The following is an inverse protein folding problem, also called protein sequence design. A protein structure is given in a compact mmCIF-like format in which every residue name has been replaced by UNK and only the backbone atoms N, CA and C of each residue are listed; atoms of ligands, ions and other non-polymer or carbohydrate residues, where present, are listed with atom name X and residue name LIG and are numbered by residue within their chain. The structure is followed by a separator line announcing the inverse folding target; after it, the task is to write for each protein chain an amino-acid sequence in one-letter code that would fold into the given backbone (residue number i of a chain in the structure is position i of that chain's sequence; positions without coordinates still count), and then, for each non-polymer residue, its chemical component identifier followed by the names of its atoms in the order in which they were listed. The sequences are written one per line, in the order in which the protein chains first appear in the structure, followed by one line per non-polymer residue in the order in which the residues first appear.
data_IF_006963984608
#
_entry.id   IF_006963984608
#
_cell.length_a   1.000
_cell.length_b   1.000
_cell.length_c   1.000
_cell.angle_alpha   90.00
_cell.angle_beta   90.00
_cell.angle_gamma   90.00
#
_symmetry.space_group_name_H-M   'P 1'
#
loop_
_entity.id
_entity.type
_entity.pdbx_description
1 polymer ?
#
# COMPACT_ATOMS: atom_id res chain seq x y z
N UNK A 1 -9.37 25.18 -2.21
CA UNK A 1 -9.87 24.21 -1.87
C UNK A 1 -9.44 22.98 -2.24
N UNK A 2 -8.33 21.80 -1.81
CA UNK A 2 -8.10 20.87 -2.72
C UNK A 2 -9.42 19.86 -2.53
N UNK A 3 -9.78 18.86 -4.39
CA UNK A 3 -11.04 18.03 -3.68
C UNK A 3 -10.06 17.04 -4.06
N UNK A 4 -10.47 16.14 -3.26
CA UNK A 4 -10.23 14.45 -3.02
C UNK A 4 -10.98 13.38 -3.48
N UNK A 5 -10.80 12.81 -4.41
CA UNK A 5 -11.29 11.47 -4.18
C UNK A 5 -10.67 9.92 -3.70
N UNK A 6 -11.41 9.09 -2.98
CA UNK A 6 -10.65 8.50 -1.69
C UNK A 6 -11.27 7.20 -2.16
N UNK A 7 -10.35 6.11 -2.45
CA UNK A 7 -10.76 4.88 -2.79
C UNK A 7 -10.43 3.80 -1.69
N UNK A 8 -11.47 3.25 -1.72
CA UNK A 8 -11.28 2.44 -0.88
C UNK A 8 -11.61 3.22 0.95
N UNK A 9 -12.46 3.99 1.17
CA UNK A 9 -13.15 5.14 2.08
C UNK A 9 -13.37 4.43 2.97
N UNK A 10 -13.76 3.22 3.43
CA UNK A 10 -14.32 2.37 4.49
C UNK A 10 -12.80 1.71 4.66
N UNK A 11 -11.92 1.81 4.94
CA UNK A 11 -10.80 0.74 4.92
C UNK A 11 -9.90 1.90 5.86
N UNK A 12 -9.38 1.00 6.48
CA UNK A 12 -8.12 1.66 7.42
C UNK A 12 -7.20 3.13 7.21
N UNK A 13 -6.78 3.08 6.12
CA UNK A 13 -6.13 4.22 5.41
C UNK A 13 -7.69 5.28 4.91
N UNK A 14 -8.63 5.02 4.05
CA UNK A 14 -9.59 5.85 3.77
C UNK A 14 -10.33 6.49 5.17
N UNK A 15 -10.35 5.85 6.09
CA UNK A 15 -10.93 6.17 7.28
C UNK A 15 -9.84 7.66 8.12
N UNK A 16 -8.92 7.17 8.12
CA UNK A 16 -7.63 7.94 8.57
C UNK A 16 -7.83 9.31 7.76
N UNK A 17 -7.86 8.99 6.57
CA UNK A 17 -8.07 10.62 5.09
C UNK A 17 -9.00 10.85 5.37
N UNK A 18 -10.20 10.44 5.92
CA UNK A 18 -11.04 11.04 6.18
C UNK A 18 -11.08 11.90 7.31
N UNK A 19 -10.49 11.49 8.51
CA UNK A 19 -9.55 11.91 9.76
C UNK A 19 -9.26 13.41 9.45
N UNK A 20 -7.94 13.12 8.32
CA UNK A 20 -7.48 14.22 7.70
C UNK A 20 -8.12 15.18 6.99
N UNK A 21 -8.88 15.47 6.49
CA UNK A 21 -10.41 16.03 6.08
C UNK A 21 -11.14 16.89 6.85
N UNK A 22 -11.36 16.35 7.92
CA UNK A 22 -12.08 16.69 8.80
C UNK A 22 -11.20 17.76 9.74
N UNK A 23 -10.16 17.46 10.38
CA UNK A 23 -9.14 18.73 10.88
C UNK A 23 -8.98 19.79 9.90
N UNK A 24 -9.07 19.70 8.78
CA UNK A 24 -8.62 20.82 7.57
C UNK A 24 -9.83 20.87 6.47
N UNK A 25 -10.73 21.21 6.91
CA UNK A 25 -11.69 21.32 6.14
C UNK A 25 -12.47 22.59 5.14
N UNK A 26 -11.26 23.67 5.77
CA UNK A 26 -11.23 24.72 4.70
C UNK A 26 -10.42 24.57 3.73
N UNK A 27 -9.82 23.90 3.95
CA UNK A 27 -8.39 23.48 2.45
C UNK A 27 -8.96 22.46 2.02
N UNK A 28 -9.82 21.53 2.27
CA UNK A 28 -9.91 19.85 1.95
C UNK A 28 -11.70 19.81 1.87
N UNK A 29 -11.57 18.98 0.43
CA UNK A 29 -13.29 18.88 0.35
C UNK A 29 -13.41 17.38 -0.45
N UNK A 30 -14.15 16.48 0.09
CA UNK A 30 -14.42 15.26 -0.11
C UNK A 30 -15.02 15.25 -1.47
N UNK A 31 -14.82 14.92 -2.81
CA UNK A 31 -15.96 14.87 -3.94
C UNK A 31 -16.11 13.80 -4.29
N UNK A 32 -15.30 12.56 -3.91
CA UNK A 32 -15.94 11.12 -4.38
C UNK A 32 -15.45 10.19 -3.10
N UNK A 33 -15.93 9.05 -2.84
CA UNK A 33 -15.94 7.84 -2.22
C UNK A 33 -15.67 6.70 -3.08
N UNK A 34 -15.07 5.79 -2.87
CA UNK A 34 -15.36 4.44 -3.45
C UNK A 34 -14.94 3.31 -2.19
N UNK A 35 -15.68 2.25 -2.26
CA UNK A 35 -15.81 1.20 -1.23
C UNK A 35 -15.66 -0.01 -2.06
N UNK A 36 -16.13 -1.29 -1.51
CA UNK A 36 -16.39 -2.76 -1.77
C UNK A 36 -17.92 -2.68 -1.10
N UNK A 37 -17.91 -3.04 -0.46
CA UNK A 37 -19.33 -3.63 0.37
C UNK A 37 -19.76 -2.96 1.76
N UNK A 38 -18.84 -1.93 2.04
CA UNK A 38 -19.41 -1.61 3.55
C UNK A 38 -20.48 -0.49 3.28
N UNK A 39 -22.04 -0.48 3.36
CA UNK A 39 -22.69 0.63 2.86
C UNK A 39 -23.21 1.36 4.30
N UNK A 40 -22.59 0.48 5.69
CA UNK A 40 -23.20 1.45 6.81
C UNK A 40 -22.14 2.42 7.15
N UNK A 41 -20.62 2.12 6.55
CA UNK A 41 -19.60 2.77 7.31
C UNK A 41 -20.04 4.12 5.84
N UNK A 42 -20.07 3.68 4.61
CA UNK A 42 -20.52 5.02 3.26
C UNK A 42 -21.28 5.53 3.62
N UNK A 43 -22.15 5.08 4.02
CA UNK A 43 -23.65 6.14 3.87
C UNK A 43 -23.25 7.55 5.30
N UNK A 44 -22.81 6.57 6.25
CA UNK A 44 -21.88 7.96 7.42
C UNK A 44 -21.49 8.93 6.77
N UNK A 45 -20.20 8.42 5.76
CA UNK A 45 -19.49 9.11 5.20
C UNK A 45 -19.86 10.06 4.23
N UNK A 46 -20.92 9.17 3.41
CA UNK A 46 -22.18 10.26 2.60
C UNK A 46 -22.35 11.13 3.14
N UNK A 47 -23.56 11.36 4.28
CA UNK A 47 -24.02 12.41 5.46
C UNK A 47 -23.01 13.33 5.47
N UNK A 48 -21.66 13.04 6.10
CA UNK A 48 -21.20 13.82 6.31
C UNK A 48 -20.16 14.70 5.77
N UNK A 49 -19.96 14.32 4.62
CA UNK A 49 -18.74 15.09 3.41
C UNK A 49 -19.57 15.09 2.24
N UNK A 50 -20.85 15.09 2.03
CA UNK A 50 -21.58 14.50 0.75
C UNK A 50 -21.14 14.88 -0.59
N UNK A 51 -20.54 13.86 -0.87
CA UNK A 51 -19.78 13.93 -2.22
C UNK A 51 -20.54 14.02 -3.53
N UNK A 52 -20.09 13.85 -3.96
CA UNK A 52 -20.60 14.23 -5.89
C UNK A 52 -21.17 13.06 -6.19
N UNK A 53 -20.49 11.92 -5.91
CA UNK A 53 -20.30 10.59 -6.73
C UNK A 53 -19.50 9.74 -5.61
N UNK A 54 -20.18 8.39 -5.50
CA UNK A 54 -19.78 6.99 -4.45
C UNK A 54 -19.82 6.00 -5.58
N UNK A 55 -18.86 5.66 -5.22
CA UNK A 55 -18.71 3.86 -5.98
C UNK A 55 -18.51 2.90 -4.72
N UNK A 56 -19.70 1.87 -5.25
CA UNK A 56 -19.72 0.83 -4.54
C UNK A 56 -19.37 -0.49 -5.17
N UNK A 57 -18.31 -1.11 -5.28
CA UNK A 57 -18.07 -2.02 -6.02
C UNK A 57 -18.85 -3.32 -6.50
N UNK A 58 -19.72 -3.46 -5.50
CA UNK A 58 -20.34 -4.88 -4.97
C UNK A 58 -22.10 -4.32 -5.66
N UNK A 59 -22.47 -4.94 -7.09
CA UNK A 59 -23.53 -4.24 -6.89
C UNK A 59 -24.81 -4.24 -6.06
N UNK A 60 -24.90 -5.29 -5.47
CA UNK A 60 -25.98 -5.69 -4.11
C UNK A 60 -25.42 -4.31 -3.37
N UNK A 61 -24.43 -4.35 -3.03
CA UNK A 61 -24.05 -3.70 -2.07
C UNK A 61 -24.50 -1.98 -2.75
N UNK A 62 -24.38 -1.78 -3.66
CA UNK A 62 -24.67 -0.65 -4.44
C UNK A 62 -26.36 -0.01 -4.49
N UNK A 63 -27.17 -1.27 -4.67
CA UNK A 63 -28.61 -0.89 -4.77
C UNK A 63 -29.29 -0.90 -3.18
N UNK A 64 -28.62 -1.82 -2.07
CA UNK A 64 -28.88 -1.09 -1.11
C UNK A 64 -28.41 0.12 -0.50
N UNK A 65 -27.05 0.87 -0.95
CA UNK A 65 -26.94 2.05 -0.39
C UNK A 65 -27.77 3.24 -1.30
N UNK A 66 -28.26 2.66 -2.50
CA UNK A 66 -28.91 3.92 -3.10
C UNK A 66 -30.70 4.08 -2.55
N UNK A 67 -31.00 2.90 -2.12
CA UNK A 67 -32.10 3.09 -1.03
C UNK A 67 -31.84 3.77 -0.12
N UNK A 68 -30.90 3.81 0.92
CA UNK A 68 -30.22 4.26 1.94
C UNK A 68 -30.63 5.81 1.93
N UNK A 69 -30.04 6.11 0.78
CA UNK A 69 -29.23 7.84 0.75
C UNK A 69 -30.23 8.69 -0.21
N UNK A 70 -31.77 8.19 -0.69
CA UNK A 70 -32.86 9.10 -1.19
C UNK A 70 -32.67 10.29 -1.02
N UNK A 71 -32.52 10.44 0.32
CA UNK A 71 -32.63 11.80 1.17
C UNK A 71 -31.18 12.70 0.29
N UNK A 72 -30.23 12.14 -0.12
CA UNK A 72 -29.06 12.91 -0.71
C UNK A 72 -29.09 13.18 -1.85
N UNK A 73 -27.99 14.00 -2.61
CA UNK A 73 -27.37 14.35 -3.72
C UNK A 73 -26.64 13.53 -4.22
N UNK A 74 -26.19 12.55 -3.15
CA UNK A 74 -25.00 11.85 -3.79
C UNK A 74 -25.45 10.85 -5.18
N UNK A 75 -24.25 10.84 -6.28
CA UNK A 75 -25.04 10.10 -7.11
C UNK A 75 -24.59 8.11 -6.68
N UNK A 76 -25.20 7.25 -6.71
CA UNK A 76 -24.35 5.80 -6.57
C UNK A 76 -23.79 5.44 -7.96
N UNK A 77 -22.63 4.70 -7.87
CA UNK A 77 -22.49 3.83 -9.34
C UNK A 77 -21.64 3.14 -8.82
N UNK A 78 -21.74 1.39 -9.70
CA UNK A 78 -21.24 0.22 -8.92
C UNK A 78 -19.76 -0.51 -10.17
N UNK A 79 -19.47 -1.63 -9.34
CA UNK A 79 -18.26 -2.24 -10.63
C UNK A 79 -16.91 -1.76 -11.10
N UNK A 80 -16.58 -2.38 -11.86
CA UNK A 80 -15.15 -1.72 -12.40
C UNK A 80 -15.46 -0.06 -12.94
N UNK A 81 -16.49 0.01 -14.23
CA UNK A 81 -17.26 0.96 -14.71
C UNK A 81 -17.00 2.36 -13.70
N UNK A 82 -17.61 2.07 -12.51
CA UNK A 82 -18.12 2.62 -11.41
C UNK A 82 -17.03 3.09 -11.25
N UNK A 83 -15.68 2.55 -10.76
CA UNK A 83 -14.89 2.85 -9.90
C UNK A 83 -13.95 3.69 -11.12
N UNK A 84 -13.91 3.53 -12.32
CA UNK A 84 -13.51 4.57 -13.33
C UNK A 84 -14.25 5.54 -13.48
N UNK A 85 -15.09 5.96 -13.50
CA UNK A 85 -16.29 6.80 -13.27
C UNK A 85 -15.63 7.98 -12.19
N UNK A 86 -15.28 7.42 -11.37
CA UNK A 86 -15.09 7.77 -10.01
C UNK A 86 -13.89 8.25 -9.66
N UNK A 87 -12.62 7.99 -10.48
CA UNK A 87 -11.36 7.61 -10.57
C UNK A 87 -11.07 8.98 -11.64
N UNK A 88 -11.93 9.41 -12.35
CA UNK A 88 -12.28 10.14 -13.26
C UNK A 88 -13.20 11.62 -13.44
N UNK A 89 -13.76 11.73 -12.05
CA UNK A 89 -14.05 12.62 -11.41
C UNK A 89 -13.69 14.17 -11.99
N UNK A 90 -14.66 15.21 -12.89
CA UNK A 90 -13.60 16.03 -13.46
C UNK A 90 -13.95 17.09 -12.13
N UNK A 91 -13.81 17.22 -10.84
CA UNK A 91 -13.84 18.29 -9.63
C UNK A 91 -12.59 17.59 -9.02
N UNK A 92 -12.32 16.37 -9.00
CA UNK A 92 -11.06 15.68 -8.18
C UNK A 92 -9.88 16.22 -8.76
N UNK A 93 -9.27 16.88 -7.76
CA UNK A 93 -7.59 17.13 -8.16
C UNK A 93 -6.51 16.56 -7.71
N UNK A 94 -7.12 15.49 -6.76
CA UNK A 94 -6.08 14.04 -6.19
C UNK A 94 -6.97 12.74 -6.02
N UNK A 95 -6.71 11.99 -6.40
CA UNK A 95 -7.27 10.75 -5.87
C UNK A 95 -6.24 9.82 -5.02
N UNK A 96 -6.89 9.33 -3.60
CA UNK A 96 -6.11 8.62 -2.70
C UNK A 96 -6.39 7.15 -3.16
N UNK A 97 -5.64 6.25 -3.79
CA UNK A 97 -5.74 5.01 -3.56
C UNK A 97 -5.51 4.35 -2.95
N UNK A 98 -6.70 3.74 -2.08
CA UNK A 98 -6.53 2.65 -0.81
C UNK A 98 -7.29 1.80 -0.84
N UNK A 99 -7.17 0.70 -1.99
CA UNK A 99 -7.45 -0.41 -2.34
C UNK A 99 -6.64 -1.38 -1.54
N UNK A 100 -7.16 -2.37 -1.50
CA UNK A 100 -6.08 -3.71 -1.20
C UNK A 100 -6.03 -4.98 -2.26
N UNK A 101 -5.25 -5.19 -3.28
CA UNK A 101 -5.00 -5.65 -4.25
C UNK A 101 -4.63 -5.58 -5.55
N UNK A 102 -5.25 -6.14 -6.53
CA UNK A 102 -4.57 -5.27 -7.86
C UNK A 102 -5.88 -4.78 -8.12
N UNK A 103 -6.87 -4.72 -7.45
CA UNK A 103 -8.65 -3.85 -8.30
C UNK A 103 -8.11 -2.44 -8.31
N UNK A 104 -6.86 -1.78 -8.12
CA UNK A 104 -6.61 -0.51 -8.14
C UNK A 104 -5.88 -0.32 -9.56
N UNK A 105 -5.15 -0.80 -10.40
CA UNK A 105 -4.22 -1.09 -11.01
C UNK A 105 -5.30 0.20 -11.97
N UNK A 106 -6.66 -0.31 -12.83
CA UNK A 106 -7.45 0.19 -13.85
C UNK A 106 -7.27 1.57 -13.25
N UNK A 107 -8.58 1.76 -12.32
CA UNK A 107 -8.41 3.18 -11.83
C UNK A 107 -7.69 4.04 -11.84
N UNK A 108 -6.25 3.81 -11.04
CA UNK A 108 -5.38 4.41 -11.19
C UNK A 108 -4.79 4.80 -12.22
N UNK A 109 -4.43 4.31 -13.62
CA UNK A 109 -4.19 4.54 -14.84
C UNK A 109 -5.12 5.51 -15.40
N UNK A 110 -6.78 4.85 -14.87
CA UNK A 110 -7.34 6.34 -15.80
C UNK A 110 -7.14 7.56 -14.92
N UNK A 111 -7.27 7.71 -13.85
CA UNK A 111 -6.89 8.89 -12.98
C UNK A 111 -5.67 9.47 -13.37
N UNK A 112 -4.33 8.84 -13.77
CA UNK A 112 -3.31 9.67 -14.40
C UNK A 112 -3.71 10.19 -15.90
N UNK A 113 -4.46 9.51 -16.38
CA UNK A 113 -4.87 9.90 -17.95
C UNK A 113 -5.73 11.21 -17.44
N UNK A 114 -6.62 11.42 -16.77
CA UNK A 114 -7.43 12.32 -16.39
C UNK A 114 -6.98 13.47 -16.19
N UNK A 115 -5.47 13.48 -15.55
CA UNK A 115 -4.16 14.36 -15.27
C UNK A 115 -4.86 14.48 -13.62
N UNK A 116 -5.22 13.51 -12.96
CA UNK A 116 -4.79 13.54 -11.58
C UNK A 116 -3.97 13.37 -10.98
N UNK A 117 -3.49 14.06 -9.95
CA UNK A 117 -2.15 13.60 -8.37
C UNK A 117 -2.85 12.25 -8.41
N UNK A 118 -1.94 11.10 -7.71
CA UNK A 118 -2.25 10.27 -7.16
C UNK A 118 -1.39 10.57 -5.43
N UNK A 119 -2.32 10.13 -4.23
CA UNK A 119 -1.62 9.47 -3.27
C UNK A 119 -1.86 8.44 -2.71
N UNK A 120 -0.29 7.74 -3.20
CA UNK A 120 -1.08 6.15 -3.47
C UNK A 120 -0.85 5.63 -1.94
N UNK A 121 -1.59 4.35 -1.89
CA UNK A 121 -1.50 3.94 -0.15
C UNK A 121 -1.44 2.16 -1.05
N UNK A 122 -2.04 1.93 -2.20
CA UNK A 122 -2.20 0.72 -2.52
C UNK A 122 -0.93 0.26 -2.91
N UNK A 123 0.01 -0.31 -2.87
CA UNK A 123 1.82 -1.14 -3.10
C UNK A 123 1.46 -1.89 -4.25
N UNK A 124 0.69 -2.92 -4.24
CA UNK A 124 0.66 -3.66 -5.37
C UNK A 124 0.28 -3.04 -6.55
N UNK A 125 -0.49 -1.89 -6.88
CA UNK A 125 -0.19 -1.28 -8.34
C UNK A 125 0.98 -0.99 -8.50
N UNK A 126 1.91 -0.57 -7.81
CA UNK A 126 3.67 -0.33 -8.19
C UNK A 126 4.11 -1.46 -8.29
N UNK A 127 3.85 -2.45 -7.48
CA UNK A 127 4.47 -3.69 -7.35
C UNK A 127 4.30 -4.37 -8.60
N UNK A 128 3.09 -4.79 -9.43
CA UNK A 128 2.41 -5.48 -10.07
C UNK A 128 2.69 -4.41 -11.70
N UNK A 129 1.95 -3.37 -11.80
CA UNK A 129 2.07 -2.59 -12.95
C UNK A 129 2.94 -0.94 -13.06
N UNK A 130 4.14 -1.16 -11.96
CA UNK A 130 4.94 0.31 -11.76
C UNK A 130 5.54 0.77 -13.55
N UNK A 131 6.19 -0.14 -14.08
CA UNK A 131 6.73 0.17 -15.23
C UNK A 131 5.75 0.67 -16.51
N UNK A 132 4.39 0.67 -15.99
CA UNK A 132 3.09 1.51 -16.85
C UNK A 132 3.14 2.44 -16.09
N UNK A 133 2.55 2.51 -14.86
CA UNK A 133 2.34 3.81 -13.96
C UNK A 133 3.29 4.83 -13.86
N UNK A 134 4.53 4.57 -13.85
CA UNK A 134 5.64 5.50 -12.84
C UNK A 134 5.35 6.42 -15.03
N UNK A 135 5.79 5.43 -15.95
CA UNK A 135 5.52 5.96 -17.58
C UNK A 135 4.80 7.40 -17.67
N UNK A 136 3.36 6.40 -17.52
CA UNK A 136 2.39 7.12 -17.64
C UNK A 136 2.11 8.77 -16.81
N UNK A 137 2.32 8.52 -15.62
CA UNK A 137 2.47 9.79 -14.92
C UNK A 137 3.68 10.60 -15.50
N UNK A 138 5.12 10.43 -15.56
CA UNK A 138 5.63 11.10 -15.98
C UNK A 138 5.19 11.93 -17.74
N UNK A 139 4.45 11.25 -18.73
CA UNK A 139 4.17 11.43 -19.75
C UNK A 139 3.06 12.52 -19.67
N UNK A 140 1.91 12.25 -18.56
CA UNK A 140 0.83 13.23 -18.08
C UNK A 140 1.23 13.82 -17.23
N UNK A 141 2.55 14.09 -16.48
CA UNK A 141 3.44 15.30 -15.76
C UNK A 141 2.12 15.54 -14.33
N UNK A 142 1.57 13.55 -14.38
CA UNK A 142 1.04 14.18 -12.57
C UNK A 142 1.85 13.30 -11.42
N UNK A 143 1.73 13.71 -10.35
CA UNK A 143 2.59 13.12 -9.04
C UNK A 143 2.45 11.97 -8.59
N UNK A 144 2.85 10.98 -8.10
CA UNK A 144 2.36 9.93 -7.59
C UNK A 144 2.85 10.33 -6.14
N UNK A 145 2.16 10.74 -5.46
CA UNK A 145 2.68 10.77 -3.83
C UNK A 145 2.14 9.64 -2.93
N UNK A 146 3.35 9.17 -2.58
CA UNK A 146 3.36 8.23 -1.48
C UNK A 146 2.81 8.07 -0.19
N UNK A 147 1.75 7.21 0.35
CA UNK A 147 1.60 7.27 1.57
C UNK A 147 1.48 5.94 2.49
N UNK A 148 2.40 4.76 1.59
CA UNK A 148 3.02 4.45 2.65
C UNK A 148 3.90 4.77 3.63
N UNK A 149 4.42 4.54 4.78
CA UNK A 149 4.79 5.29 5.69
C UNK A 149 6.36 5.50 5.83
N UNK A 150 6.96 4.41 4.91
CA UNK A 150 8.13 4.20 4.80
C UNK A 150 8.68 4.66 3.08
N UNK A 151 7.66 4.73 2.73
CA UNK A 151 8.14 5.37 1.06
C UNK A 151 7.88 7.01 1.27
N UNK A 152 6.87 7.51 2.07
CA UNK A 152 6.70 8.37 2.68
C UNK A 152 7.81 9.52 2.85
N UNK A 153 8.57 8.50 4.26
CA UNK A 153 9.82 8.80 4.58
C UNK A 153 11.11 9.17 3.84
N UNK A 154 10.98 8.41 2.67
CA UNK A 154 12.13 8.35 1.82
C UNK A 154 12.13 9.55 1.60
N UNK A 155 10.44 9.85 0.50
CA UNK A 155 10.10 10.74 0.08
C UNK A 155 10.53 12.49 0.28
N UNK A 156 9.89 12.24 2.06
CA UNK A 156 10.25 13.21 3.13
C UNK A 156 12.14 13.37 3.23
N UNK A 157 12.82 12.73 3.31
CA UNK A 157 14.59 12.73 3.24
C UNK A 157 14.78 13.33 2.03
N UNK A 158 14.35 12.96 0.96
CA UNK A 158 14.72 13.42 -0.54
C UNK A 158 14.20 14.86 -1.14
N UNK A 159 13.58 15.52 0.41
CA UNK A 159 12.43 17.16 -0.17
C UNK A 159 13.36 18.06 -0.15
N UNK A 160 13.74 18.35 -1.48
CA UNK A 160 15.12 19.65 -1.91
C UNK A 160 16.12 19.12 -2.15
N UNK A 161 16.80 17.56 -2.11
CA UNK A 161 17.78 16.85 -2.94
C UNK A 161 17.44 16.53 -4.15
N UNK A 162 18.31 15.50 -4.88
CA UNK A 162 18.70 14.95 -6.07
C UNK A 162 18.35 13.48 -5.36
N UNK A 163 17.65 12.67 -6.33
CA UNK A 163 17.55 11.26 -6.09
C UNK A 163 18.89 10.49 -6.23
N UNK A 164 19.31 11.05 -7.79
CA UNK A 164 20.95 11.08 -7.83
C UNK A 164 22.00 10.88 -7.34
N UNK A 165 22.03 11.77 -6.57
CA UNK A 165 22.95 12.28 -5.60
C UNK A 165 22.80 10.56 -4.14
N UNK A 166 21.52 10.10 -4.11
CA UNK A 166 21.21 9.13 -2.90
C UNK A 166 22.49 7.66 -3.50
N UNK A 167 22.80 7.23 -2.52
CA UNK A 167 23.78 6.32 -2.67
C UNK A 167 22.86 4.53 -2.17
N UNK A 168 22.08 4.70 -1.08
CA UNK A 168 21.17 3.89 -0.87
C UNK A 168 20.13 4.49 -0.32
N UNK A 169 18.83 3.34 -0.25
CA UNK A 169 17.62 3.55 0.65
C UNK A 169 17.62 2.70 2.10
N UNK A 170 17.45 2.98 2.63
CA UNK A 170 17.80 2.40 4.35
C UNK A 170 16.14 2.18 4.01
N UNK A 171 15.66 1.15 3.95
CA UNK A 171 13.78 0.64 4.32
C UNK A 171 13.73 -0.09 5.55
N UNK A 172 13.20 0.73 6.57
CA UNK A 172 13.00 0.42 7.63
C UNK A 172 11.82 -0.93 7.76
N UNK A 173 12.06 -2.41 8.59
CA UNK A 173 10.79 -2.84 9.08
C UNK A 173 11.05 -3.06 10.42
N UNK A 174 9.70 -3.49 11.02
CA UNK A 174 9.50 -3.58 12.58
C UNK A 174 9.84 -5.20 12.75
N UNK A 175 9.97 -6.26 11.67
CA UNK A 175 10.33 -7.03 11.99
C UNK A 175 9.50 -8.66 12.12
N UNK A 176 7.93 -7.98 11.88
CA UNK A 176 7.35 -8.49 12.83
C UNK A 176 6.73 -9.37 14.03
N UNK A 177 5.72 -9.83 14.50
CA UNK A 177 5.57 -10.18 15.63
C UNK A 177 6.50 -11.31 16.10
N UNK A 178 6.87 -12.07 15.12
CA UNK A 178 8.22 -13.14 15.30
C UNK A 178 9.15 -13.25 15.13
N UNK A 179 9.78 -11.81 14.81
CA UNK A 179 11.31 -11.32 15.08
C UNK A 179 11.92 -12.31 15.71
N UNK A 180 13.18 -12.87 15.56
CA UNK A 180 14.23 -13.57 16.44
C UNK A 180 13.64 -15.31 16.59
N UNK A 181 12.89 -15.67 16.01
CA UNK A 181 11.95 -16.91 15.69
C UNK A 181 12.65 -17.86 14.84
N UNK A 182 12.83 -19.37 14.57
CA UNK A 182 13.12 -19.96 13.67
C UNK A 182 12.53 -20.53 13.62
N UNK A 183 12.44 -21.50 11.72
CA UNK A 183 11.55 -22.29 11.40
C UNK A 183 11.16 -23.05 12.27
N UNK A 184 11.38 -23.62 13.18
CA UNK A 184 10.85 -25.16 13.85
C UNK A 184 9.80 -24.30 15.00
N UNK A 185 10.19 -23.02 15.13
CA UNK A 185 8.84 -22.00 16.19
C UNK A 185 8.12 -21.57 15.98
N UNK A 186 7.88 -21.91 14.06
CA UNK A 186 6.70 -20.90 13.88
C UNK A 186 5.67 -22.19 13.24
N UNK A 187 6.03 -23.54 12.88
CA UNK A 187 5.29 -24.21 12.01
C UNK A 187 3.86 -24.40 13.11
N UNK A 188 3.49 -23.74 14.13
CA UNK A 188 1.96 -24.07 14.85
C UNK A 188 1.63 -22.60 15.43
N UNK A 189 2.31 -21.99 14.58
CA UNK A 189 1.63 -20.18 14.64
C UNK A 189 0.30 -19.97 14.25
N UNK A 190 -0.49 -19.90 14.97
CA UNK A 190 -1.73 -19.61 14.57
C UNK A 190 -2.26 -18.05 13.91
N UNK A 191 -3.06 -17.84 13.22
CA UNK A 191 -4.09 -16.64 12.84
C UNK A 191 -4.35 -15.58 13.90
N UNK A 192 -4.22 -15.55 15.01
CA UNK A 192 -4.48 -15.24 16.27
C UNK A 192 -3.58 -15.06 16.52
N UNK A 193 -2.57 -15.16 16.69
CA UNK A 193 -0.59 -15.00 16.94
C UNK A 193 -0.10 -13.83 16.54
N UNK A 194 -0.62 -14.13 14.42
CA UNK A 194 0.34 -13.56 13.69
C UNK A 194 -0.53 -12.44 13.22
N UNK A 195 -1.61 -12.14 14.06
CA UNK A 195 -2.14 -10.81 13.87
C UNK A 195 -2.34 -9.83 14.90
N UNK A 196 -1.23 -10.21 15.94
CA UNK A 196 -0.50 -9.24 17.18
C UNK A 196 0.39 -8.68 16.60
N UNK A 197 0.19 -7.45 15.87
CA UNK A 197 1.54 -6.30 15.62
C UNK A 197 1.87 -5.69 16.63
N UNK A 198 3.24 -5.66 17.26
CA UNK A 198 3.85 -4.81 18.14
C UNK A 198 3.40 -3.55 17.94
N UNK A 199 3.74 -2.83 16.99
CA UNK A 199 3.71 -1.32 17.08
C UNK A 199 2.05 -0.75 16.35
N UNK A 200 1.79 -1.25 15.23
CA UNK A 200 0.86 -0.77 14.48
C UNK A 200 -0.58 -2.13 14.52
N UNK A 201 -1.40 -0.77 14.66
CA UNK A 201 -3.33 -1.28 14.19
C UNK A 201 -3.43 -1.31 12.48
N UNK A 202 -3.03 -2.10 12.42
CA UNK A 202 -3.32 -2.54 10.96
C UNK A 202 -4.24 -3.31 10.13
N UNK A 203 -4.85 -3.20 9.05
CA UNK A 203 -5.71 -4.84 8.16
C UNK A 203 -4.96 -6.24 8.78
N UNK A 204 -6.01 -6.99 8.31
CA UNK A 204 -5.80 -8.31 8.51
C UNK A 204 -4.06 -8.32 7.76
N UNK A 205 -4.68 -9.01 6.45
CA UNK A 205 -3.61 -8.84 5.30
C UNK A 205 -2.32 -8.83 5.12
N UNK A 206 -1.99 -6.81 5.39
CA UNK A 206 -1.09 -6.43 5.96
C UNK A 206 -0.33 -6.38 7.22
N UNK A 207 -1.10 -7.08 7.52
CA UNK A 207 -0.54 -7.64 9.29
C UNK A 207 0.59 -9.01 9.15
N UNK A 208 -0.42 -10.21 8.44
CA UNK A 208 0.53 -11.38 8.07
C UNK A 208 1.46 -10.64 7.14
N UNK A 209 0.99 -10.82 6.10
CA UNK A 209 2.41 -9.61 5.03
C UNK A 209 3.67 -9.33 6.44
N UNK A 210 3.69 -8.36 7.19
CA UNK A 210 4.46 -7.82 8.14
C UNK A 210 5.23 -9.07 8.62
N UNK A 211 4.54 -10.42 9.32
CA UNK A 211 4.72 -11.43 9.73
C UNK A 211 5.36 -12.35 9.43
N UNK A 212 5.34 -12.11 7.87
CA UNK A 212 6.13 -13.12 7.10
C UNK A 212 7.51 -12.16 6.36
N UNK A 213 7.13 -11.09 6.49
CA UNK A 213 8.59 -10.20 5.70
C UNK A 213 7.83 -10.15 4.24
N UNK A 214 6.88 -10.51 3.65
CA UNK A 214 6.21 -9.92 2.43
C UNK A 214 5.89 -8.82 2.32
N UNK A 215 5.59 -8.01 3.36
CA UNK A 215 5.55 -6.45 3.10
C UNK A 215 6.68 -5.91 2.88
N UNK A 216 7.53 -6.11 3.40
CA UNK A 216 8.74 -5.32 3.54
C UNK A 216 9.26 -6.04 2.13
N UNK A 217 9.16 -6.48 1.27
CA UNK A 217 9.27 -6.97 -0.07
C UNK A 217 8.58 -6.24 -1.20
N UNK A 218 7.14 -6.38 -0.88
CA UNK A 218 6.37 -5.55 -1.91
C UNK A 218 7.00 -3.97 -1.99
N UNK A 219 7.37 -3.43 -0.68
CA UNK A 219 7.48 -2.19 -0.26
C UNK A 219 9.03 -2.18 -0.93
N UNK A 220 10.31 -2.93 -0.84
CA UNK A 220 11.20 -3.11 -2.10
C UNK A 220 10.94 -3.17 -3.23
N UNK A 221 9.72 -3.58 -4.03
CA UNK A 221 9.55 -3.40 -5.17
C UNK A 221 8.87 -2.27 -5.50
N UNK A 222 8.27 -1.75 -4.67
CA UNK A 222 7.50 -0.51 -4.83
C UNK A 222 8.81 0.89 -4.88
N UNK A 223 9.49 0.75 -3.82
CA UNK A 223 10.70 1.48 -3.94
C UNK A 223 11.59 1.85 -4.83
N UNK A 224 11.81 0.84 -5.76
CA UNK A 224 12.66 0.73 -7.09
C UNK A 224 11.72 1.59 -7.99
N UNK A 225 10.56 1.59 -8.35
CA UNK A 225 9.25 2.29 -9.25
C UNK A 225 9.24 3.71 -8.52
N UNK A 226 8.92 4.02 -7.28
CA UNK A 226 8.70 5.53 -6.91
C UNK A 226 10.14 6.42 -6.92
N UNK A 227 11.57 5.95 -6.71
CA UNK A 227 12.47 6.49 -6.54
C UNK A 227 13.41 6.14 -8.16
N UNK A 228 13.50 5.28 -8.39
CA UNK A 228 14.22 5.40 -9.90
C UNK A 228 15.33 4.29 -9.29
N UNK A 229 15.30 3.62 -8.38
CA UNK A 229 16.51 3.47 -7.68
C UNK A 229 16.95 1.70 -7.85
N UNK A 230 17.92 1.02 -7.87
CA UNK A 230 17.95 -0.82 -8.28
C UNK A 230 17.59 -1.38 -7.14
N UNK A 231 17.18 -2.51 -7.20
CA UNK A 231 17.18 -2.95 -5.86
C UNK A 231 18.36 -3.42 -4.99
N UNK A 232 19.61 -2.96 -5.91
CA UNK A 232 21.29 -3.01 -4.81
C UNK A 232 21.11 -1.59 -3.74
N UNK A 233 20.54 -0.63 -4.85
CA UNK A 233 20.79 0.05 -3.33
C UNK A 233 19.47 0.53 -2.42
N UNK A 234 18.52 -0.62 -2.21
CA UNK A 234 17.49 -0.86 -1.44
C UNK A 234 17.74 -1.55 -0.33
N UNK A 235 18.38 -1.71 0.30
CA UNK A 235 18.96 -2.37 1.75
C UNK A 235 17.55 -2.12 2.87
N UNK A 236 17.37 -2.91 3.77
CA UNK A 236 16.28 -3.21 4.63
C UNK A 236 16.63 -3.39 5.56
N UNK A 237 16.71 -2.59 6.60
CA UNK A 237 16.88 -2.70 8.03
C UNK A 237 15.85 -2.87 8.88
N UNK A 238 16.17 -3.96 10.24
CA UNK A 238 15.23 -3.77 11.11
C UNK A 238 15.26 -2.77 11.93
N UNK A 239 14.10 -2.20 12.39
CA UNK A 239 13.97 -1.12 13.36
C UNK A 239 12.60 -1.51 14.55
N UNK A 240 12.69 -1.98 15.54
CA UNK A 240 11.89 -2.67 16.25
C UNK A 240 10.75 -1.92 17.01
N UNK A 241 11.67 -0.91 17.47
CA UNK A 241 10.86 0.53 17.62
C UNK A 241 9.51 1.33 16.76
N UNK A 242 9.97 1.05 15.38
CA UNK A 242 8.94 1.61 14.35
C UNK A 242 8.98 3.15 14.64
N UNK A 243 10.12 3.92 15.13
CA UNK A 243 10.38 4.82 15.55
C UNK A 243 10.88 5.92 14.17
N UNK A 244 11.76 5.29 13.65
CA UNK A 244 12.35 5.72 12.08
C UNK A 244 11.79 5.19 11.10
N UNK A 245 10.74 5.94 10.45
CA UNK A 245 10.02 5.48 9.35
C UNK A 245 10.66 4.49 7.91
N UNK A 246 12.22 5.49 7.73
CA UNK A 246 13.16 4.77 7.07
C UNK A 246 13.93 6.32 6.92
N UNK A 247 15.27 5.75 6.08
CA UNK A 247 16.32 6.92 5.67
C UNK A 247 17.16 6.96 4.56
N UNK A 248 17.56 7.87 3.84
CA UNK A 248 18.53 7.80 2.63
C UNK A 248 20.00 8.39 3.00
N UNK A 249 20.67 7.16 2.69
CA UNK A 249 22.13 7.53 2.34
C UNK A 249 22.65 7.89 1.30
N UNK A 250 23.26 9.43 1.58
CA UNK A 250 23.54 10.25 0.23
C UNK A 250 25.22 10.02 0.02
N UNK A 251 25.61 10.26 -1.44
CA UNK A 251 26.96 9.84 -1.56
C UNK A 251 28.52 10.31 -0.70
N UNK A 252 27.88 11.48 0.34
CA UNK A 252 28.65 12.10 0.63
C UNK A 252 29.14 11.65 2.20
N UNK A 253 28.44 10.61 2.33
CA UNK A 253 28.07 9.50 3.64
C UNK A 253 27.36 10.08 4.81
N UNK A 254 26.27 11.62 4.00
CA UNK A 254 24.86 11.80 4.64
C UNK A 254 24.22 10.67 5.15
N UNK A 255 23.11 10.98 6.09
CA UNK A 255 21.88 9.77 6.09
C UNK A 255 20.95 10.44 6.43
N UNK A 256 20.03 10.81 5.84
CA UNK A 256 18.35 11.95 6.37
C UNK A 256 17.15 10.27 6.87
N UNK A 257 17.01 10.73 7.79
CA UNK A 257 15.96 9.98 8.33
C UNK A 257 14.82 10.46 8.63
N UNK A 258 13.25 10.02 8.60
CA UNK A 258 12.29 10.70 8.93
C UNK A 258 11.80 9.81 10.60
N UNK A 259 12.03 10.19 11.31
CA UNK A 259 11.60 9.96 12.95
C UNK A 259 9.50 10.36 12.83
N UNK A 260 8.77 9.45 13.32
CA UNK A 260 7.97 9.75 13.80
C UNK A 260 6.80 8.92 14.86
N UNK A 261 6.27 9.22 15.29
CA UNK A 261 5.22 8.03 16.38
C UNK A 261 4.17 7.29 14.77
N UNK A 262 4.30 6.37 15.13
CA UNK A 262 3.17 5.28 14.35
C UNK A 262 2.33 5.66 14.10
N UNK A 263 1.93 6.21 13.26
CA UNK A 263 0.53 7.50 12.73
C UNK A 263 0.69 7.58 11.22
N UNK A 264 -0.64 6.69 10.63
CA UNK A 264 -0.71 7.05 9.33
C UNK A 264 -1.18 8.20 8.77
N UNK A 265 -1.92 8.94 9.37
CA UNK A 265 -2.36 10.40 9.05
C UNK A 265 -1.39 11.75 8.84
N UNK A 266 0.24 11.07 9.28
CA UNK A 266 1.50 11.59 9.08
C UNK A 266 1.77 11.76 7.63
N UNK A 267 1.73 10.62 6.87
CA UNK A 267 1.91 10.24 5.44
C UNK A 267 0.86 10.44 5.09
N UNK A 268 -0.38 10.82 5.06
CA UNK A 268 -1.30 10.76 4.49
C UNK A 268 -1.59 12.30 4.04
N UNK A 269 -1.26 13.10 5.59
CA UNK A 269 -1.47 14.52 5.41
C UNK A 269 -0.35 15.26 4.16
N UNK A 270 0.52 14.39 4.58
CA UNK A 270 2.05 14.87 3.53
C UNK A 270 1.96 15.01 2.39
N UNK A 271 1.39 14.12 1.89
CA UNK A 271 0.86 13.79 0.44
C UNK A 271 -0.16 14.42 -0.23
N UNK A 272 -1.15 15.00 0.86
CA UNK A 272 -2.31 16.00 0.05
C UNK A 272 -1.75 17.44 0.34
N UNK A 273 -1.02 17.59 0.84
CA UNK A 273 -0.30 18.94 1.11
C UNK A 273 1.37 19.63 0.86
N UNK A 274 1.48 18.21 0.31
CA UNK A 274 3.01 18.37 -0.42
C UNK A 274 2.82 19.32 -1.28
N UNK A 275 3.90 20.48 -1.51
CA UNK A 275 5.10 20.50 -0.33
C UNK A 275 5.21 20.84 0.85
N UNK A 276 3.92 21.60 1.26
CA UNK A 276 3.34 21.84 2.61
C UNK A 276 3.47 20.75 4.00
N UNK A 277 4.12 21.68 4.98
CA UNK A 277 3.79 20.91 5.85
C UNK A 277 2.67 21.55 7.15
N UNK A 278 1.37 20.71 6.96
CA UNK A 278 0.55 21.59 7.92
C UNK A 278 0.68 20.85 9.79
N UNK A 279 -0.39 21.55 10.65
CA UNK A 279 -0.20 21.09 11.99
C UNK A 279 -1.16 19.35 11.97
N UNK A 280 -0.98 18.71 12.94
CA UNK A 280 -1.62 17.54 12.94
C UNK A 280 -1.28 17.35 14.40
N UNK A 281 -2.96 16.86 14.57
CA UNK A 281 -3.06 16.90 15.89
C UNK A 281 -2.57 15.08 16.01
N UNK A 282 -2.23 15.01 17.48
CA UNK A 282 -1.61 13.34 17.83
C UNK A 282 -0.23 13.48 18.69
N UNK A 283 -0.19 12.33 19.26
CA UNK A 283 1.69 12.41 20.04
C UNK A 283 2.69 12.74 19.03
N UNK A 284 3.62 13.02 19.87
CA UNK A 284 4.65 13.33 19.29
C UNK A 284 6.12 12.04 19.93
N UNK A 285 7.35 12.11 19.22
CA UNK A 285 8.30 11.25 19.75
C UNK A 285 8.94 11.83 20.84
N UNK A 286 9.08 11.33 22.39
CA UNK A 286 9.29 12.38 23.00
C UNK A 286 10.98 12.24 23.60
N UNK A 287 11.84 13.11 23.35
CA UNK A 287 13.09 12.75 23.08
C UNK A 287 13.50 12.57 25.09
N UNK A 288 12.67 13.14 25.56
CA UNK A 288 13.11 13.27 27.29
C UNK A 288 12.95 12.21 27.73
N UNK A 289 12.34 10.51 27.28
CA UNK A 289 12.69 9.13 27.68
C UNK A 289 13.14 8.34 26.61
N UNK A 290 13.59 8.82 25.58
CA UNK A 290 13.79 7.53 24.10
C UNK A 290 14.87 8.06 24.78
N UNK A 291 15.64 6.65 24.72
CA UNK A 291 17.00 6.56 25.79
C UNK A 291 17.81 5.48 24.79
N UNK A 292 17.28 4.73 24.01
CA UNK A 292 18.24 4.68 22.18
C UNK A 292 17.24 3.75 21.66
N UNK A 293 17.95 3.82 20.39
CA UNK A 293 17.51 3.30 18.88
C UNK A 293 18.10 2.07 18.18
N UNK A 294 17.14 0.65 18.16
CA UNK A 294 17.86 -0.52 17.73
C UNK A 294 17.59 -0.55 16.33
N UNK A 295 18.67 -1.57 15.69
CA UNK A 295 18.77 -1.52 14.35
C UNK A 295 18.89 -2.99 14.37
N UNK A 296 18.89 -3.72 13.60
CA UNK A 296 18.99 -5.36 13.37
C UNK A 296 18.80 -5.76 11.80
N UNK A 297 19.73 -6.60 11.99
CA UNK A 297 19.99 -7.56 10.05
C UNK A 297 18.62 -7.87 10.23
N UNK A 298 17.85 -7.70 8.29
CA UNK A 298 16.37 -9.14 8.45
C UNK A 298 17.18 -10.65 8.27
N UNK A 299 16.27 -11.13 9.13
CA UNK A 299 16.89 -12.58 9.08
C UNK A 299 15.88 -13.30 7.84
N UNK A 300 16.36 -13.43 6.50
CA UNK A 300 16.29 -13.59 5.36
C UNK A 300 16.07 -15.58 5.37
N UNK A 301 16.40 -15.83 6.16
CA UNK A 301 16.82 -17.30 5.81
C UNK A 301 15.71 -17.85 6.93
N UNK A 302 14.91 -17.61 7.59
CA UNK A 302 13.96 -17.76 8.76
C UNK A 302 12.62 -17.01 7.82
N UNK A 303 12.87 -15.86 7.37
CA UNK A 303 11.82 -15.13 6.75
C UNK A 303 11.96 -15.03 5.04
N UNK A 304 11.31 -15.89 4.59
CA UNK A 304 11.54 -16.17 2.96
C UNK A 304 11.04 -15.03 2.51
N UNK A 305 9.89 -14.10 2.97
CA UNK A 305 8.81 -13.71 2.17
C UNK A 305 10.01 -12.27 1.43
N UNK A 306 11.23 -11.88 2.27
CA UNK A 306 11.62 -10.51 1.46
C UNK A 306 12.84 -11.21 0.37
N UNK A 307 13.56 -12.61 0.61
CA UNK A 307 14.46 -13.10 -0.45
C UNK A 307 13.43 -13.36 -1.54
N UNK A 308 12.25 -13.77 -1.64
CA UNK A 308 11.21 -14.38 -2.38
C UNK A 308 11.08 -12.60 -3.72
N UNK A 309 10.90 -11.16 -2.64
CA UNK A 309 10.57 -10.46 -3.03
C UNK A 309 11.06 -10.04 -4.00
N UNK A 310 12.77 -9.49 -3.69
CA UNK A 310 14.00 -9.69 -4.22
C UNK A 310 14.17 -10.24 -5.48
N UNK A 311 14.32 -11.46 -5.51
CA UNK A 311 14.32 -12.76 -6.89
C UNK A 311 12.86 -12.02 -7.43
N UNK A 312 11.63 -11.72 -7.05
CA UNK A 312 10.60 -11.61 -8.18
C UNK A 312 10.56 -10.40 -8.78
N UNK A 313 11.48 -9.39 -7.86
CA UNK A 313 12.04 -8.29 -8.22
C UNK A 313 12.86 -7.77 -9.74
N UNK A 314 14.00 -8.57 -8.93
CA UNK A 314 15.20 -8.81 -10.06
C UNK A 314 14.66 -9.60 -11.48
N UNK A 315 14.31 -10.32 -11.22
CA UNK A 315 13.65 -11.39 -12.44
C UNK A 315 12.24 -10.17 -13.27
N UNK A 316 11.44 -9.21 -13.32
CA UNK A 316 10.89 -8.23 -13.51
C UNK A 316 9.42 -9.04 -14.05
N UNK A 317 9.30 -8.41 -15.36
CA UNK A 317 8.32 -8.89 -15.82
C UNK A 317 6.82 -9.17 -14.97
N UNK A 318 6.15 -10.40 -15.59
CA UNK A 318 5.26 -10.74 -14.83
C UNK A 318 5.58 -11.43 -13.41
N UNK A 319 7.23 -11.35 -13.08
CA UNK A 319 7.14 -12.59 -11.74
C UNK A 319 6.86 -11.41 -10.54
N UNK A 320 7.02 -10.35 -10.15
CA UNK A 320 6.03 -9.29 -9.32
C UNK A 320 4.58 -9.58 -9.20
N UNK A 321 4.19 -9.72 -10.24
CA UNK A 321 2.36 -9.97 -10.06
C UNK A 321 2.35 -11.72 -9.79
N UNK A 322 3.24 -12.60 -10.14
CA UNK A 322 3.18 -13.75 -9.46
C UNK A 322 3.18 -13.79 -8.48
N UNK A 323 4.60 -12.92 -7.55
CA UNK A 323 4.72 -12.87 -6.23
C UNK A 323 3.53 -12.34 -5.28
N UNK A 324 3.21 -11.48 -5.73
CA UNK A 324 1.77 -10.82 -5.39
C UNK A 324 0.68 -11.17 -5.23
N UNK A 325 0.37 -12.00 -6.14
CA UNK A 325 -1.25 -13.08 -6.64
C UNK A 325 -1.17 -14.64 -5.40
N UNK A 326 -0.17 -15.08 -5.13
CA UNK A 326 0.54 -16.12 -4.28
C UNK A 326 0.38 -15.42 -3.61
N UNK A 327 0.62 -14.52 -2.71
CA UNK A 327 1.06 -14.03 -1.36
C UNK A 327 -0.91 -13.84 -0.71
N UNK A 328 -1.66 -12.84 -1.80
CA UNK A 328 -2.78 -12.74 -1.78
C UNK A 328 -3.50 -14.05 -1.56
N UNK A 329 -3.36 -15.04 -2.22
CA UNK A 329 -4.16 -16.38 -2.17
C UNK A 329 -3.65 -17.04 -0.96
N UNK A 330 -2.60 -17.48 -0.66
CA UNK A 330 -1.82 -18.06 0.96
C UNK A 330 -2.31 -17.45 1.50
N UNK A 331 -2.26 -15.72 1.84
CA UNK A 331 -2.72 -14.84 3.56
C UNK A 331 -4.06 -15.30 3.56
N UNK A 332 -5.05 -15.58 2.53
CA UNK A 332 -6.16 -15.16 2.13
C UNK A 332 -6.73 -16.66 3.08
N UNK A 333 -6.00 -18.23 2.67
CA UNK A 333 -6.12 -19.43 3.08
C UNK A 333 -5.71 -19.61 4.50
N UNK A 334 -4.92 -18.67 4.83
CA UNK A 334 -4.03 -18.58 6.70
C UNK A 334 -5.29 -17.75 7.29
N UNK A 335 -5.69 -17.19 6.45
CA UNK A 335 -6.79 -16.43 7.55
C UNK A 335 -8.03 -16.63 7.60
N UNK A 336 -7.98 -18.27 6.88
CA UNK A 336 -9.55 -18.72 6.74
C UNK A 336 -9.12 -20.83 7.45
N UNK A 337 -7.72 -20.61 7.95
CA UNK A 337 -7.23 -21.53 8.59
C UNK A 337 -7.18 -22.67 7.93
N UNK A 338 -6.63 -23.00 6.62
CA UNK A 338 -7.11 -23.75 5.83
C UNK A 338 -5.66 -24.08 5.04
N UNK A 339 -4.93 -23.49 5.63
CA UNK A 339 -3.10 -23.87 5.37
C UNK A 339 -2.48 -23.43 6.34
N UNK A 340 -1.11 -23.77 6.96
CA UNK A 340 -0.16 -23.24 8.12
C UNK A 340 0.67 -22.22 7.57
N UNK A 341 1.12 -21.04 8.57
CA UNK A 341 1.82 -20.05 8.56
C UNK A 341 3.56 -20.45 7.62
N UNK A 342 3.57 -21.38 7.31
CA UNK A 342 5.19 -21.23 6.95
C UNK A 342 4.26 -22.00 5.09
N UNK A 343 3.34 -22.71 5.17
CA UNK A 343 2.68 -22.34 3.82
C UNK A 343 2.48 -21.48 2.78
N UNK A 344 2.47 -20.44 3.50
CA UNK A 344 1.89 -18.89 3.03
C UNK A 344 3.66 -18.90 1.87
N UNK A 345 4.18 -19.02 2.56
CA UNK A 345 6.02 -18.97 1.49
C UNK A 345 5.85 -20.20 0.54
N UNK A 346 6.01 -21.12 1.14
CA UNK A 346 5.52 -22.33 0.16
C UNK A 346 4.94 -21.82 -1.07
N UNK A 347 3.76 -21.54 -1.30
CA UNK A 347 2.95 -21.33 -1.91
C UNK A 347 3.75 -19.89 -2.64
N UNK A 348 3.97 -19.01 -2.47
CA UNK A 348 4.64 -18.09 -3.27
C UNK A 348 5.90 -18.46 -3.94
N UNK A 349 6.56 -19.43 -3.20
CA UNK A 349 7.89 -20.22 -4.11
C UNK A 349 7.44 -21.22 -5.38
N UNK A 350 6.39 -22.03 -4.80
CA UNK A 350 5.91 -22.76 -5.82
C UNK A 350 4.77 -22.51 -6.99
N UNK A 351 4.56 -20.93 -6.93
CA UNK A 351 4.32 -19.95 -8.25
C UNK A 351 4.99 -19.50 -8.73
N UNK A 352 6.20 -18.74 -8.03
CA UNK A 352 7.37 -18.24 -8.79
C UNK A 352 7.83 -19.40 -9.67
N UNK A 353 8.26 -20.69 -9.21
CA UNK A 353 8.76 -21.60 -10.02
C UNK A 353 8.29 -22.50 -10.65
N UNK A 354 6.86 -22.17 -10.62
CA UNK A 354 5.95 -22.98 -11.72
C UNK A 354 5.89 -21.95 -13.03
N UNK A 355 6.12 -20.61 -12.72
CA UNK A 355 5.69 -19.34 -13.66
C UNK A 355 6.50 -19.31 -14.79
N UNK A 356 6.09 -19.27 -16.13
CA UNK A 356 7.46 -18.63 -16.98
C UNK A 356 7.12 -17.55 -17.47
N UNK A 357 8.28 -16.02 -16.74
CA UNK A 357 7.74 -14.96 -16.87
C UNK A 357 8.08 -14.80 -18.14
N UNK A 358 6.88 -13.36 -18.47
CA UNK A 358 6.66 -12.56 -20.10
C UNK A 358 7.33 -11.30 -19.67
N UNK A 359 8.38 -10.81 -20.40
CA UNK A 359 8.60 -9.11 -19.87
C UNK A 359 8.09 -8.51 -20.50
N UNK A 360 7.90 -7.41 -19.95
CA UNK A 360 7.08 -6.18 -20.23
C UNK A 360 5.91 -6.28 -20.01
N UNK A 361 4.98 -7.14 -19.71
CA UNK A 361 3.45 -7.37 -19.38
C UNK A 361 3.00 -5.90 -19.53
N UNK A 362 1.66 -5.72 -20.30
CA UNK A 362 0.64 -5.11 -20.42
C UNK A 362 -0.10 -5.10 -19.25
N UNK A 363 -1.56 -4.66 -19.42
CA UNK A 363 -2.07 -4.51 -17.98
C UNK A 363 -3.36 -5.83 -18.09
N UNK A 364 -3.50 -6.03 -19.53
CA UNK A 364 -4.30 -7.23 -19.52
C UNK A 364 -3.72 -8.65 -19.30
N UNK A 365 -2.18 -8.81 -19.22
CA UNK A 365 -1.12 -9.90 -18.82
C UNK A 365 -1.29 -9.85 -17.57
N UNK A 366 -1.14 -9.03 -17.23
CA UNK A 366 -0.96 -8.69 -15.62
C UNK A 366 -2.35 -9.04 -14.61
N UNK A 367 -2.88 -8.75 -15.51
CA UNK A 367 -4.32 -9.62 -14.66
C UNK A 367 -4.96 -10.81 -14.88
N UNK A 368 -4.26 -11.32 -16.64
CA UNK A 368 -4.39 -12.82 -16.84
C UNK A 368 -2.98 -13.69 -15.71
N UNK A 369 -2.01 -13.27 -15.66
CA UNK A 369 -1.38 -13.31 -14.71
C UNK A 369 -1.76 -13.99 -12.87
N UNK A 370 -2.33 -12.99 -12.69
CA UNK A 370 -3.13 -12.73 -11.30
C UNK A 370 -3.97 -14.05 -11.60
N UNK A 371 -4.80 -14.43 -12.45
CA UNK A 371 -5.89 -15.28 -12.51
C UNK A 371 -5.18 -16.68 -12.58
N UNK A 372 -4.07 -16.68 -13.78
CA UNK A 372 -3.53 -17.74 -13.66
C UNK A 372 -2.74 -18.80 -12.21
N UNK A 373 -2.07 -17.41 -11.79
CA UNK A 373 -1.74 -18.25 -10.40
C UNK A 373 -3.02 -18.51 -9.54
N UNK A 374 -4.16 -17.54 -8.99
CA UNK A 374 -5.12 -18.79 -8.65
C UNK A 374 -5.63 -19.75 -9.01
N UNK A 375 -5.36 -20.04 -10.16
CA UNK A 375 -5.89 -21.35 -10.73
C UNK A 375 -4.59 -22.64 -10.35
N UNK A 376 -3.60 -21.72 -10.56
CA UNK A 376 -2.70 -22.77 -9.76
C UNK A 376 -2.73 -23.28 -8.49
N UNK A 377 -3.02 -22.23 -8.08
CA UNK A 377 -2.51 -22.28 -6.44
C UNK A 377 -3.81 -23.00 -5.99
N UNK A 378 -4.95 -22.80 -6.57
CA UNK A 378 -6.31 -23.73 -6.33
C UNK A 378 -6.05 -25.24 -6.68
N UNK A 379 -5.05 -25.64 -7.42
CA UNK A 379 -4.81 -26.89 -7.59
C UNK A 379 -3.66 -27.67 -6.92
N UNK A 380 -3.14 -26.73 -5.84
CA UNK A 380 -1.60 -26.79 -5.09
C UNK A 380 -2.48 -27.79 -3.85
N UNK A 381 -2.00 -29.24 -3.27
CA UNK A 381 -2.02 -29.22 -1.93
C UNK A 381 -0.91 -29.34 -1.05
#
# INVERSE_FOLDING_TARGET
MKKIAIFGSTGSIGTQTLEVVRNNREELEVVSLAAGSNVEILEKQIREFHPELVCVYKEEAAAELKSRIKDTQTRVVSGMDGLIEAAVIESADIVVTAFVGMIGIVPTIEAIKAGKDIALANKETLVTAGHIIIRLAEEMKVKILPVDSEHSAIFQCLHGESVKEAEKILLTASGGPFRGWKKEQMKDITVEQALKHPNWAMGQKITIDSATMVNKGLEVIEAKWLFGVDFDQVQVVVQPQSLIHSMVEFKDGAIMAQLGTPDMKLPIQYALFYPERKFLPGKRVDFSTLTHIDFQIPDMENFEGLALAYQAGRTGGTMPTVFNAANEYAVAKFLKKEIGFLDITDCIRYAMESHKTVQNPDVAKILETEKEVYELLGGYR
#
